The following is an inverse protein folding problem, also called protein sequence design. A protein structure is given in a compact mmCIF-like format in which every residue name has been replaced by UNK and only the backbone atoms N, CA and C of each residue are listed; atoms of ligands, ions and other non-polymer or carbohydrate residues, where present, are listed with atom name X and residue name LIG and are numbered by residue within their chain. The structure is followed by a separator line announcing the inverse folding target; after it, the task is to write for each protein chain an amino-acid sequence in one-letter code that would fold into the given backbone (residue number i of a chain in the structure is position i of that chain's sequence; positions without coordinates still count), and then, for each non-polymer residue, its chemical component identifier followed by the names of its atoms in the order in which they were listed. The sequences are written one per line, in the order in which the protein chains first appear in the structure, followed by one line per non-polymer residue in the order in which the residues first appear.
data_IF_121481844953
#
_entry.id   IF_121481844953
#
_cell.length_a   1.000
_cell.length_b   1.000
_cell.length_c   1.000
_cell.angle_alpha   90.00
_cell.angle_beta   90.00
_cell.angle_gamma   90.00
#
_symmetry.space_group_name_H-M   'P 1'
#
loop_
_entity.id
_entity.type
_entity.pdbx_description
1 polymer ?
#
# COMPACT_ATOMS: atom_id res chain seq x y z
N UNK A 1 1.67 12.93 -18.79
CA UNK A 1 1.03 14.10 -18.02
C UNK A 1 1.78 13.91 -16.58
N UNK A 2 1.28 15.33 -16.31
CA UNK A 2 1.42 15.90 -14.49
C UNK A 2 0.30 15.22 -13.82
N UNK A 3 0.39 14.54 -12.80
CA UNK A 3 -0.59 14.71 -11.56
C UNK A 3 -0.31 15.56 -10.25
N UNK A 4 -1.33 16.20 -10.29
CA UNK A 4 -1.86 17.12 -8.99
C UNK A 4 -2.66 16.21 -8.31
N UNK A 5 -2.47 16.75 -6.96
CA UNK A 5 -3.15 16.15 -5.68
C UNK A 5 -3.57 16.81 -4.78
N UNK A 6 -5.15 17.35 -5.07
CA UNK A 6 -6.04 17.88 -4.59
C UNK A 6 -7.09 17.03 -3.75
N UNK A 7 -7.36 18.18 -2.24
CA UNK A 7 -8.52 17.87 -1.11
C UNK A 7 -7.53 16.22 -0.80
N UNK A 8 -6.85 16.46 -0.12
CA UNK A 8 -6.25 15.49 0.63
C UNK A 8 -5.66 15.81 1.90
N UNK A 9 -5.70 14.57 2.58
CA UNK A 9 -5.46 15.20 3.78
C UNK A 9 -4.18 14.08 3.94
N UNK A 10 -3.61 15.17 5.05
CA UNK A 10 -1.60 14.82 5.25
C UNK A 10 -1.71 14.02 6.54
N UNK A 11 -1.19 12.79 6.70
CA UNK A 11 -0.85 12.44 8.32
C UNK A 11 0.43 12.08 8.27
N UNK A 12 0.93 12.09 9.52
CA UNK A 12 2.31 11.88 9.99
C UNK A 12 2.60 10.52 10.47
N UNK A 13 3.75 10.14 10.12
CA UNK A 13 3.73 8.59 10.47
C UNK A 13 5.17 8.57 11.25
N UNK A 14 4.91 7.84 12.64
CA UNK A 14 5.39 8.54 13.48
C UNK A 14 6.45 6.50 13.92
N UNK A 15 7.75 6.19 13.64
CA UNK A 15 8.03 4.63 14.10
C UNK A 15 8.62 4.48 15.37
N UNK A 16 7.80 3.33 15.68
CA UNK A 16 8.17 2.76 16.66
C UNK A 16 8.75 1.57 17.21
N UNK A 17 10.15 1.20 16.90
CA UNK A 17 11.05 0.47 16.87
C UNK A 17 11.37 -0.82 17.98
N UNK A 18 11.25 -1.96 17.93
CA UNK A 18 11.26 -3.12 18.87
C UNK A 18 13.02 -3.63 18.17
N UNK A 19 14.08 -3.67 18.61
CA UNK A 19 14.96 -4.43 18.51
C UNK A 19 14.78 -6.12 18.86
N UNK A 20 15.07 -6.83 17.91
CA UNK A 20 14.91 -8.25 17.85
C UNK A 20 16.52 -8.91 17.95
N UNK A 21 17.16 -9.36 18.87
CA UNK A 21 19.04 -9.96 18.71
C UNK A 21 18.30 -11.31 18.66
N UNK A 22 18.88 -12.11 17.81
CA UNK A 22 19.33 -13.44 17.41
C UNK A 22 19.87 -14.18 18.80
N UNK A 23 19.82 -15.69 19.34
CA UNK A 23 20.73 -15.97 20.29
C UNK A 23 22.01 -16.51 19.50
N UNK A 24 23.03 -16.08 19.85
CA UNK A 24 24.48 -15.94 19.60
C UNK A 24 24.55 -15.36 18.30
N UNK A 25 24.63 -14.49 17.77
CA UNK A 25 24.77 -13.60 16.52
C UNK A 25 24.81 -12.20 16.57
N UNK A 26 25.48 -11.17 15.86
CA UNK A 26 25.68 -10.17 15.89
C UNK A 26 24.47 -9.56 15.18
N UNK A 27 23.59 -9.73 14.14
CA UNK A 27 22.47 -10.14 13.83
C UNK A 27 21.32 -9.21 15.04
N UNK A 28 20.92 -7.77 14.42
CA UNK A 28 19.62 -7.62 15.01
C UNK A 28 18.58 -6.76 14.11
N UNK A 29 16.91 -7.77 14.05
CA UNK A 29 16.30 -7.26 13.30
C UNK A 29 15.51 -6.23 13.93
N UNK A 30 14.35 -5.70 13.35
CA UNK A 30 13.88 -4.57 13.75
C UNK A 30 12.55 -4.87 13.63
N UNK A 31 11.64 -4.85 14.35
CA UNK A 31 10.21 -4.41 14.00
C UNK A 31 9.55 -3.22 14.41
N UNK A 32 9.15 -2.47 13.47
CA UNK A 32 8.84 -1.28 13.23
C UNK A 32 7.47 -1.12 12.81
N UNK A 33 6.65 -0.39 13.85
CA UNK A 33 5.54 0.30 13.87
C UNK A 33 4.88 1.91 13.80
N UNK A 34 4.39 1.97 13.36
CA UNK A 34 3.80 3.33 12.81
C UNK A 34 2.39 3.82 13.53
N UNK A 35 3.25 4.60 14.45
CA UNK A 35 1.89 5.75 15.02
C UNK A 35 1.23 7.18 14.08
N UNK A 36 0.06 6.76 13.41
CA UNK A 36 -0.56 8.20 12.98
C UNK A 36 -0.87 9.20 13.63
N UNK A 37 -0.43 10.39 13.21
CA UNK A 37 -0.28 11.50 14.39
C UNK A 37 -0.73 12.61 13.17
N UNK A 38 -1.67 13.82 13.44
CA UNK A 38 -1.90 14.88 12.74
C UNK A 38 -0.99 15.98 12.52
N UNK A 39 -0.65 16.54 11.55
CA UNK A 39 -0.06 17.18 10.99
C UNK A 39 -0.08 18.88 11.53
N UNK A 40 -1.60 19.50 11.64
CA UNK A 40 -1.97 20.31 12.17
C UNK A 40 -1.57 20.53 13.55
N UNK A 41 -1.44 22.12 13.62
CA UNK A 41 -1.46 22.37 14.79
C UNK A 41 -2.64 22.14 15.75
N UNK A 42 -3.19 22.13 16.90
CA UNK A 42 -4.43 22.32 17.41
C UNK A 42 -4.60 23.78 17.27
N UNK A 43 -6.36 23.87 16.85
CA UNK A 43 -6.68 24.79 16.41
C UNK A 43 -6.89 25.50 17.53
N UNK A 44 -6.17 26.80 17.95
CA UNK A 44 -6.58 27.13 19.21
C UNK A 44 -8.04 28.21 18.96
N UNK A 45 -7.70 28.66 18.22
CA UNK A 45 -8.96 29.37 17.19
C UNK A 45 -10.21 29.19 17.62
N UNK A 46 -10.68 27.51 16.83
CA UNK A 46 -11.92 27.10 17.38
C UNK A 46 -11.82 26.94 18.52
N UNK A 47 -10.96 26.29 19.32
CA UNK A 47 -10.41 26.37 21.39
C UNK A 47 -11.49 27.18 21.51
N UNK A 48 -10.84 28.55 21.63
CA UNK A 48 -10.80 29.94 22.00
C UNK A 48 -12.26 30.13 21.71
N UNK A 49 -12.85 30.22 20.74
CA UNK A 49 -14.59 30.48 20.36
C UNK A 49 -15.26 29.71 20.93
N UNK A 50 -14.78 28.63 22.17
CA UNK A 50 -15.41 27.71 22.76
C UNK A 50 -16.18 26.47 21.63
N UNK A 51 -15.68 25.77 20.72
CA UNK A 51 -15.76 24.97 19.79
C UNK A 51 -15.04 23.78 20.24
N UNK A 52 -14.72 23.23 21.37
CA UNK A 52 -14.07 22.21 21.42
C UNK A 52 -13.38 20.83 21.02
N UNK A 53 -14.99 20.56 21.10
CA UNK A 53 -15.36 19.07 20.48
C UNK A 53 -14.68 19.52 18.85
N UNK A 54 -14.59 20.13 18.39
CA UNK A 54 -14.45 20.50 16.73
C UNK A 54 -12.90 20.39 16.71
N UNK A 55 -12.33 21.39 17.73
CA UNK A 55 -11.19 21.56 17.84
C UNK A 55 -9.99 20.59 17.82
N UNK A 56 -10.72 19.14 18.94
CA UNK A 56 -10.43 18.08 19.58
C UNK A 56 -10.69 16.76 17.99
N UNK A 57 -11.59 16.85 17.50
CA UNK A 57 -11.78 16.00 16.84
C UNK A 57 -11.31 15.90 15.14
N UNK A 58 -10.40 17.04 15.13
CA UNK A 58 -9.39 17.50 13.84
C UNK A 58 -8.19 16.88 14.29
N UNK A 59 -7.81 17.01 15.49
CA UNK A 59 -6.72 15.65 15.65
C UNK A 59 -6.76 14.78 15.89
N UNK A 60 -7.94 14.28 16.39
CA UNK A 60 -8.40 13.03 16.93
C UNK A 60 -8.62 12.03 15.27
N UNK A 61 -8.83 12.63 14.11
CA UNK A 61 -8.75 12.13 13.03
C UNK A 61 -7.89 11.00 12.40
N UNK A 62 -6.86 11.52 12.53
CA UNK A 62 -5.58 10.86 11.85
C UNK A 62 -5.05 9.79 12.82
N UNK A 63 -5.45 9.98 14.11
CA UNK A 63 -5.02 9.25 15.30
C UNK A 63 -5.72 7.96 14.94
N UNK A 64 -7.15 7.85 14.61
CA UNK A 64 -7.66 6.83 14.64
C UNK A 64 -7.08 5.90 13.43
N UNK A 65 -6.41 6.06 12.80
CA UNK A 65 -5.56 5.37 11.27
C UNK A 65 -4.97 3.88 12.29
N UNK A 66 -4.16 4.55 13.57
CA UNK A 66 -3.42 3.76 14.32
C UNK A 66 -3.94 3.48 15.70
N UNK A 67 -5.31 3.82 15.87
CA UNK A 67 -5.01 3.64 17.83
C UNK A 67 -5.49 2.07 17.90
N UNK A 68 -6.54 1.58 16.85
CA UNK A 68 -7.07 -0.07 16.93
C UNK A 68 -7.12 -0.60 15.94
N UNK A 69 -6.28 -1.49 15.62
CA UNK A 69 -6.45 -2.06 14.75
C UNK A 69 -7.45 -3.29 14.54
N UNK A 70 -7.55 -3.39 12.94
CA UNK A 70 -8.49 -4.59 12.41
C UNK A 70 -10.69 -4.23 13.48
N UNK A 71 -10.87 -2.86 12.76
CA UNK A 71 -12.11 -2.96 12.87
C UNK A 71 -12.71 -3.43 12.41
N UNK A 72 -14.18 -3.53 12.92
CA UNK A 72 -15.45 -4.46 12.35
C UNK A 72 -15.66 -3.75 10.78
N UNK A 73 -15.52 -4.69 9.88
CA UNK A 73 -15.78 -4.25 8.19
C UNK A 73 -16.96 -4.82 8.17
N UNK A 74 -18.11 -4.76 8.73
CA UNK A 74 -19.44 -5.11 8.97
C UNK A 74 -20.49 -4.01 8.01
N UNK A 75 -19.76 -2.86 7.84
CA UNK A 75 -20.08 -1.36 7.67
C UNK A 75 -18.94 -0.92 6.28
N UNK A 76 -19.03 0.33 5.44
CA UNK A 76 -18.35 0.97 4.49
C UNK A 76 -17.44 1.76 5.33
N UNK A 77 -17.54 2.28 6.52
CA UNK A 77 -16.46 3.32 7.23
C UNK A 77 -15.89 2.36 7.60
N UNK A 78 -15.88 0.51 8.79
CA UNK A 78 -15.16 0.28 8.87
C UNK A 78 -14.42 -0.56 7.42
N UNK A 79 -14.87 -0.50 6.62
CA UNK A 79 -14.60 -1.31 5.65
C UNK A 79 -13.09 0.07 4.92
N UNK A 80 -13.50 1.35 4.60
CA UNK A 80 -12.62 2.32 4.78
C UNK A 80 -11.46 2.82 5.75
N UNK A 81 -11.86 2.58 7.09
CA UNK A 81 -10.48 2.76 7.88
C UNK A 81 -9.58 1.71 7.85
N UNK A 82 -9.90 0.20 7.68
CA UNK A 82 -8.90 -0.74 7.18
C UNK A 82 -8.50 -0.49 5.74
N UNK A 83 -8.83 -0.10 4.90
CA UNK A 83 -8.05 0.04 4.20
C UNK A 83 -7.26 1.43 4.01
N UNK A 84 -7.70 2.32 4.89
CA UNK A 84 -7.01 3.65 5.28
C UNK A 84 -5.51 3.53 5.93
N UNK A 85 -5.84 1.70 7.41
CA UNK A 85 -4.96 1.48 7.95
C UNK A 85 -3.60 0.50 6.88
N UNK A 86 -4.34 0.31 6.13
CA UNK A 86 -3.22 -0.95 5.62
C UNK A 86 -2.29 0.11 4.49
N UNK A 87 -3.13 1.18 3.76
CA UNK A 87 -2.59 2.00 2.72
C UNK A 87 -1.14 2.95 3.63
N UNK A 88 -1.73 3.11 4.97
CA UNK A 88 -0.85 4.20 6.07
C UNK A 88 0.68 3.54 6.47
N UNK A 89 -0.07 1.88 6.72
CA UNK A 89 1.41 0.91 6.97
C UNK A 89 2.28 1.07 6.30
N UNK A 90 1.98 1.05 4.54
CA UNK A 90 2.60 0.60 3.39
C UNK A 90 3.26 1.81 3.01
N UNK A 91 2.43 2.77 2.98
CA UNK A 91 3.16 4.31 2.58
C UNK A 91 4.49 4.53 3.34
N UNK A 92 3.95 4.51 4.53
CA UNK A 92 5.02 4.77 5.85
C UNK A 92 6.44 4.12 5.68
N UNK A 93 6.18 2.97 5.62
CA UNK A 93 7.20 1.93 5.25
C UNK A 93 7.93 2.07 3.87
N UNK A 94 7.20 1.97 2.75
CA UNK A 94 8.05 2.25 2.02
C UNK A 94 8.81 3.33 1.50
N UNK A 95 8.30 4.92 2.33
CA UNK A 95 9.04 5.87 2.24
C UNK A 95 9.95 6.12 3.13
N UNK A 96 9.88 5.64 4.58
CA UNK A 96 11.39 4.99 5.58
C UNK A 96 11.98 4.43 4.39
N UNK A 97 12.07 2.66 3.64
CA UNK A 97 12.98 2.21 3.25
C UNK A 97 13.45 2.71 2.05
N UNK A 98 12.94 3.61 0.90
CA UNK A 98 13.52 5.11 0.11
C UNK A 98 14.59 5.72 0.62
N UNK A 99 14.32 6.70 1.62
CA UNK A 99 14.74 7.21 2.58
C UNK A 99 16.30 6.63 3.12
N UNK A 100 16.08 5.70 4.12
CA UNK A 100 17.17 4.86 3.83
C UNK A 100 18.17 4.68 2.96
N UNK A 101 17.79 4.01 1.93
CA UNK A 101 18.37 3.88 0.59
C UNK A 101 18.94 4.78 -0.12
N UNK A 102 18.42 6.23 -0.36
CA UNK A 102 18.91 6.88 -0.74
C UNK A 102 20.25 7.70 0.06
N UNK A 103 19.66 7.54 1.84
CA UNK A 103 21.17 8.38 2.60
C UNK A 103 22.19 7.33 2.32
N UNK A 104 21.72 5.68 1.94
CA UNK A 104 22.82 4.73 1.75
C UNK A 104 23.76 5.00 0.26
N UNK A 105 23.17 4.98 -0.94
CA UNK A 105 23.77 4.75 -1.59
C UNK A 105 23.72 6.32 -2.66
N UNK A 106 22.74 7.05 -2.27
CA UNK A 106 22.37 8.13 -3.34
C UNK A 106 22.21 8.50 -4.74
N UNK A 107 21.09 7.07 -4.88
CA UNK A 107 20.19 6.64 -5.99
C UNK A 107 19.45 6.01 -5.63
N UNK A 108 18.42 5.50 -6.34
CA UNK A 108 17.46 4.56 -6.87
C UNK A 108 17.40 3.57 -7.91
N UNK A 109 18.46 3.91 -8.85
CA UNK A 109 19.26 3.15 -9.68
C UNK A 109 19.45 1.74 -9.50
N UNK A 110 20.02 1.16 -8.38
CA UNK A 110 20.12 0.18 -7.80
C UNK A 110 19.23 -0.03 -6.66
N UNK A 111 17.95 0.03 -6.60
CA UNK A 111 16.74 -0.30 -5.28
C UNK A 111 16.75 -1.89 -5.53
N UNK A 112 16.40 -2.20 -6.96
CA UNK A 112 16.19 -3.27 -6.84
C UNK A 112 17.41 -5.15 -6.36
N UNK A 113 18.73 -4.16 -6.30
CA UNK A 113 19.62 -5.02 -6.35
C UNK A 113 19.66 -4.86 -4.33
N UNK A 114 19.49 -3.87 -4.07
CA UNK A 114 19.85 -3.75 -2.47
C UNK A 114 18.75 -3.95 -1.51
N UNK A 115 17.24 -4.00 -2.10
CA UNK A 115 16.23 -3.77 -1.32
C UNK A 115 15.12 -5.08 -1.88
N UNK A 116 14.82 -6.11 -0.83
CA UNK A 116 13.74 -7.31 -0.99
C UNK A 116 12.40 -6.38 -0.27
N UNK A 117 11.34 -6.70 -0.84
CA UNK A 117 9.87 -6.69 0.09
C UNK A 117 8.94 -8.09 -0.39
N UNK A 118 9.21 -8.64 1.01
CA UNK A 118 8.07 -9.31 0.83
C UNK A 118 6.65 -9.35 1.43
N UNK A 119 5.92 -9.31 0.86
CA UNK A 119 3.86 -9.43 1.13
C UNK A 119 3.92 -10.87 1.89
N UNK A 120 4.13 -10.73 2.92
CA UNK A 120 3.40 -11.71 3.69
C UNK A 120 2.10 -11.47 4.08
N UNK A 121 1.23 -12.65 3.37
CA UNK A 121 -0.39 -12.44 2.76
C UNK A 121 -0.76 -11.02 2.00
N UNK A 122 -1.90 -10.91 1.87
CA UNK A 122 -2.03 -10.01 1.15
C UNK A 122 -2.36 -8.61 1.49
N UNK A 123 -2.37 -8.50 3.32
CA UNK A 123 -2.60 -7.15 3.90
C UNK A 123 -1.47 -6.30 3.54
N UNK A 124 -0.45 -6.44 3.26
CA UNK A 124 0.38 -5.35 2.71
C UNK A 124 0.85 -4.77 1.19
N UNK A 125 -0.34 -5.72 0.44
CA UNK A 125 -0.40 -5.41 -1.05
C UNK A 125 -0.13 -4.35 -1.55
N UNK A 126 -1.15 -3.59 -1.14
CA UNK A 126 -0.76 -2.04 -1.49
C UNK A 126 0.63 -1.45 -1.82
N UNK A 127 1.52 -2.12 -0.91
CA UNK A 127 3.16 -1.97 -1.33
C UNK A 127 3.21 -1.75 -2.67
N UNK A 128 2.83 -2.60 -3.96
CA UNK A 128 2.76 -2.54 -5.18
C UNK A 128 2.76 -1.27 -5.61
N UNK A 129 1.10 -0.92 -6.23
CA UNK A 129 0.84 0.45 -6.58
C UNK A 129 1.21 1.65 -5.49
N UNK A 130 1.69 1.42 -4.65
CA UNK A 130 2.73 2.90 -3.75
C UNK A 130 3.80 2.99 -3.92
N UNK A 131 4.39 1.73 -4.77
CA UNK A 131 6.14 1.97 -4.85
C UNK A 131 5.81 2.68 -6.61
N UNK A 132 4.62 2.07 -6.80
CA UNK A 132 5.02 2.55 -8.27
C UNK A 132 4.72 4.19 -8.04
N UNK A 133 4.00 4.44 -7.41
CA UNK A 133 3.40 6.16 -7.49
C UNK A 133 4.20 6.94 -7.43
N UNK A 134 5.26 6.47 -5.86
CA UNK A 134 6.50 6.85 -5.31
C UNK A 134 7.05 7.16 -6.28
N UNK A 135 7.77 5.93 -7.06
CA UNK A 135 8.68 5.81 -8.10
C UNK A 135 8.01 7.17 -9.56
N UNK A 136 7.12 6.79 -9.97
CA UNK A 136 6.47 7.76 -11.00
C UNK A 136 6.15 9.21 -10.83
N UNK A 137 5.23 9.49 -9.71
CA UNK A 137 4.82 10.67 -9.22
C UNK A 137 5.85 11.82 -8.58
N UNK A 138 6.67 10.99 -7.30
CA UNK A 138 7.97 11.79 -7.00
C UNK A 138 9.19 11.56 -7.34
N UNK A 139 9.34 10.64 -8.09
CA UNK A 139 10.99 10.31 -8.79
C UNK A 139 10.98 10.99 -10.16
N UNK A 140 9.77 10.91 -10.73
CA UNK A 140 9.69 10.86 -11.92
C UNK A 140 10.13 9.67 -13.10
N UNK A 141 9.94 8.61 -12.39
CA UNK A 141 10.16 7.31 -13.46
C UNK A 141 8.72 7.19 -14.81
N UNK A 142 9.63 6.75 -15.50
CA UNK A 142 8.38 5.97 -16.23
C UNK A 142 7.40 5.27 -15.91
N UNK A 143 6.38 4.58 -16.65
CA UNK A 143 5.73 3.39 -16.03
C UNK A 143 6.59 2.17 -16.26
N UNK A 144 7.29 2.13 -17.26
CA UNK A 144 7.97 0.88 -17.50
C UNK A 144 9.48 0.46 -16.74
N UNK A 145 10.15 1.83 -16.43
CA UNK A 145 11.66 1.74 -15.62
C UNK A 145 10.61 1.72 -13.94
N UNK A 146 9.32 2.39 -13.17
CA UNK A 146 8.81 2.21 -11.88
C UNK A 146 8.66 0.64 -11.67
N UNK A 147 7.62 -0.23 -13.02
CA UNK A 147 7.47 -1.76 -13.16
C UNK A 147 8.47 -2.62 -13.07
N UNK A 148 9.45 -2.36 -13.77
CA UNK A 148 11.00 -3.13 -13.90
C UNK A 148 11.34 -2.42 -12.46
N UNK A 149 11.59 -2.01 -11.56
CA UNK A 149 12.08 -2.35 -10.35
C UNK A 149 11.01 -3.02 -9.06
N UNK A 150 10.06 -2.94 -9.66
CA UNK A 150 8.78 -3.13 -8.49
C UNK A 150 8.58 -4.96 -8.92
N UNK A 151 8.28 -5.38 -9.80
CA UNK A 151 8.57 -6.69 -10.17
C UNK A 151 9.62 -7.32 -9.79
N UNK A 152 11.13 -6.77 -9.65
CA UNK A 152 12.27 -7.15 -9.16
C UNK A 152 12.43 -7.19 -7.51
N UNK A 153 11.59 -6.09 -6.57
CA UNK A 153 11.71 -5.75 -5.58
C UNK A 153 11.17 -6.97 -4.54
N UNK A 154 9.92 -7.20 -5.38
CA UNK A 154 8.61 -7.58 -4.24
C UNK A 154 8.18 -9.28 -4.73
N UNK A 155 8.26 -10.24 -3.54
CA UNK A 155 8.09 -11.25 -2.82
C UNK A 155 6.15 -11.51 -2.64
N UNK A 156 5.59 -12.65 -2.57
CA UNK A 156 4.60 -12.70 -2.19
C UNK A 156 4.88 -14.17 -1.47
N UNK A 157 4.11 -14.21 -0.18
CA UNK A 157 3.52 -15.17 0.24
C UNK A 157 2.61 -15.53 0.48
N UNK A 158 1.30 -16.62 0.36
CA UNK A 158 0.10 -16.71 0.40
C UNK A 158 -0.40 -17.45 2.04
N UNK A 159 -1.16 -16.99 2.98
CA UNK A 159 -1.39 -17.62 3.56
C UNK A 159 -2.70 -18.11 4.01
N UNK A 160 -3.78 -17.70 3.06
CA UNK A 160 -5.35 -18.02 2.63
C UNK A 160 -5.49 -19.13 2.10
N UNK A 161 -5.70 -20.09 2.40
CA UNK A 161 -6.43 -21.13 1.75
C UNK A 161 -7.81 -21.58 1.15
N UNK A 162 -8.23 -20.69 1.52
CA UNK A 162 -9.94 -20.93 1.22
C UNK A 162 -10.14 -19.84 -0.15
N UNK A 163 -10.48 -20.09 -1.10
CA UNK A 163 -10.32 -19.22 -2.15
C UNK A 163 -11.63 -18.07 -1.91
N UNK A 164 -12.49 -18.30 -1.31
CA UNK A 164 -13.35 -17.14 -0.65
C UNK A 164 -13.00 -16.39 0.35
N UNK A 165 -11.98 -16.77 1.29
CA UNK A 165 -11.35 -15.92 2.06
C UNK A 165 -10.51 -15.03 1.44
N UNK A 166 -9.75 -15.10 -0.02
CA UNK A 166 -8.85 -14.22 -0.45
C UNK A 166 -9.64 -13.12 -0.38
N UNK A 167 -8.71 -11.80 0.38
CA UNK A 167 -9.15 -10.75 -0.06
C UNK A 167 -9.28 -9.78 -1.16
N UNK A 168 -10.72 -8.87 -0.87
CA UNK A 168 -11.15 -8.18 -2.14
C UNK A 168 -11.55 -7.05 -1.50
N UNK A 169 -11.50 -5.66 -2.33
CA UNK A 169 -11.73 -4.63 -1.90
C UNK A 169 -12.56 -4.26 -2.96
N UNK A 170 -14.05 -3.86 -2.88
CA UNK A 170 -14.66 -3.26 -3.61
C UNK A 170 -14.09 -1.75 -4.15
N UNK A 171 -14.05 -1.35 -5.47
CA UNK A 171 -13.88 -0.39 -6.91
C UNK A 171 -14.25 0.94 -6.47
N UNK A 172 -15.71 0.79 -6.12
CA UNK A 172 -16.08 2.05 -5.57
C UNK A 172 -15.08 2.59 -3.64
N UNK A 173 -14.69 2.01 -3.50
CA UNK A 173 -14.27 2.42 -2.18
C UNK A 173 -12.46 2.36 -2.00
N UNK A 174 -12.11 2.02 -3.38
CA UNK A 174 -11.11 2.44 -3.41
C UNK A 174 -10.93 3.58 -4.36
N UNK A 175 -11.93 3.97 -5.14
CA UNK A 175 -11.85 4.96 -6.09
C UNK A 175 -12.18 6.29 -4.96
N UNK A 176 -13.33 5.81 -4.01
CA UNK A 176 -12.82 6.97 -3.10
C UNK A 176 -12.20 7.69 -2.00
N UNK A 177 -11.86 6.51 -1.60
CA UNK A 177 -10.16 6.76 -0.25
C UNK A 177 -8.89 6.92 -1.46
N UNK A 178 -8.46 6.07 -2.44
CA UNK A 178 -7.41 6.19 -2.87
C UNK A 178 -7.25 6.02 -4.39
N UNK A 179 -7.84 7.41 -4.82
CA UNK A 179 -7.97 7.41 -6.14
C UNK A 179 -6.69 7.02 -7.10
N UNK A 180 -5.87 7.83 -6.74
CA UNK A 180 -4.88 7.17 -7.29
C UNK A 180 -3.90 5.96 -7.25
N UNK A 181 -3.86 5.65 -6.22
CA UNK A 181 -3.64 4.19 -6.35
C UNK A 181 -4.73 3.41 -6.86
N UNK A 182 -5.94 3.53 -6.94
CA UNK A 182 -6.78 2.79 -7.91
C UNK A 182 -6.20 2.97 -9.54
N UNK A 183 -6.70 4.37 -9.90
CA UNK A 183 -5.63 4.32 -11.27
C UNK A 183 -4.55 3.35 -12.09
N UNK A 184 -3.72 3.27 -10.59
CA UNK A 184 -2.14 2.19 -10.97
C UNK A 184 -2.66 0.88 -11.26
N UNK A 185 -3.71 0.53 -10.14
CA UNK A 185 -3.98 -1.03 -10.29
C UNK A 185 -4.68 -1.09 -11.50
N UNK A 186 -5.84 0.22 -12.34
CA UNK A 186 -6.81 -0.25 -13.38
C UNK A 186 -5.35 -0.51 -14.71
N UNK A 187 -4.29 0.53 -14.32
CA UNK A 187 -3.63 0.36 -15.39
C UNK A 187 -2.54 -0.88 -15.60
N UNK A 188 -2.44 -1.67 -14.23
CA UNK A 188 -1.30 -3.05 -13.91
C UNK A 188 -2.53 -4.16 -14.77
N UNK A 189 -4.00 -3.96 -14.08
CA UNK A 189 -4.72 -5.00 -14.97
C UNK A 189 -4.83 -4.80 -15.91
N UNK A 190 -5.35 -3.49 -16.64
CA UNK A 190 -4.76 -3.43 -18.49
C UNK A 190 -4.49 -4.31 -18.90
N UNK A 191 -2.55 -3.61 -18.39
CA UNK A 191 -1.42 -4.39 -19.28
C UNK A 191 -1.70 -5.65 -18.93
N UNK A 192 -2.00 -6.12 -17.55
CA UNK A 192 -1.85 -8.02 -17.50
C UNK A 192 -2.68 -8.68 -18.33
N UNK A 193 -4.05 -8.25 -18.59
CA UNK A 193 -5.38 -9.14 -19.63
C UNK A 193 -4.41 -8.33 -20.74
N UNK A 194 -4.19 -7.30 -21.36
CA UNK A 194 -3.52 -7.18 -22.70
C UNK A 194 -2.57 -8.74 -22.58
N UNK A 195 -1.28 -8.71 -22.11
CA UNK A 195 -0.76 -10.06 -21.88
C UNK A 195 -1.03 -11.03 -22.09
N UNK A 196 -2.04 -11.52 -21.49
CA UNK A 196 -2.86 -12.71 -21.05
C UNK A 196 -3.41 -13.11 -22.76
N UNK A 197 -3.97 -12.22 -23.30
CA UNK A 197 -4.89 -12.14 -24.12
C UNK A 197 -3.81 -12.57 -25.27
N UNK A 198 -2.39 -11.82 -25.45
CA UNK A 198 -2.01 -12.33 -26.23
C UNK A 198 -1.13 -13.78 -25.87
N UNK A 199 -0.79 -14.42 -25.02
CA UNK A 199 -0.67 -15.43 -24.69
C UNK A 199 -1.86 -16.85 -24.72
N UNK A 200 -3.23 -16.41 -24.26
CA UNK A 200 -4.09 -16.72 -24.13
C UNK A 200 -5.46 -16.58 -25.15
N UNK A 201 -5.34 -16.54 -26.78
CA UNK A 201 -6.41 -15.82 -27.41
C UNK A 201 -7.72 -16.29 -26.87
N UNK A 202 -8.68 -15.51 -26.89
CA UNK A 202 -10.15 -16.39 -26.81
C UNK A 202 -10.46 -16.95 -25.46
N UNK A 203 -9.36 -17.27 -24.84
CA UNK A 203 -9.45 -18.27 -23.21
C UNK A 203 -10.06 -16.90 -22.54
N UNK A 204 -11.10 -16.14 -22.49
CA UNK A 204 -12.10 -15.19 -21.86
C UNK A 204 -12.43 -15.97 -20.16
N UNK A 205 -12.08 -17.15 -20.04
CA UNK A 205 -12.11 -17.56 -18.95
C UNK A 205 -11.08 -17.54 -18.22
N UNK A 206 -10.01 -18.03 -18.68
CA UNK A 206 -8.68 -17.78 -18.06
C UNK A 206 -8.33 -16.47 -17.52
N UNK A 207 -8.61 -15.19 -18.54
CA UNK A 207 -7.99 -13.75 -18.24
C UNK A 207 -8.94 -13.44 -16.88
N UNK A 208 -10.32 -14.08 -17.22
CA UNK A 208 -10.86 -13.69 -15.81
C UNK A 208 -10.53 -13.85 -14.75
N UNK A 209 -10.64 -14.81 -14.72
CA UNK A 209 -9.64 -15.66 -13.00
C UNK A 209 -8.26 -15.05 -12.63
N UNK A 210 -7.65 -14.55 -13.84
CA UNK A 210 -6.34 -14.42 -13.86
C UNK A 210 -6.00 -12.39 -13.31
N UNK A 211 -7.16 -11.87 -13.98
CA UNK A 211 -7.55 -9.95 -13.65
C UNK A 211 -7.46 -10.05 -12.31
N UNK A 212 -6.84 -8.71 -11.96
CA UNK A 212 -6.68 -8.01 -10.87
C UNK A 212 -7.69 -7.35 -10.81
N UNK A 213 -8.76 -6.98 -11.81
CA UNK A 213 -10.35 -6.29 -11.17
C UNK A 213 -11.37 -7.40 -11.58
N UNK A 214 -11.95 -7.93 -10.90
CA UNK A 214 -12.91 -8.72 -11.70
C UNK A 214 -14.53 -8.37 -10.70
N UNK A 215 -15.39 -8.68 -11.64
CA UNK A 215 -16.86 -7.94 -10.88
C UNK A 215 -16.84 -6.90 -9.91
N UNK A 216 -16.56 -6.14 -10.25
CA UNK A 216 -16.07 -5.01 -9.50
C UNK A 216 -15.54 -4.72 -8.12
N UNK A 217 -14.57 -5.70 -7.63
CA UNK A 217 -13.45 -5.99 -7.20
C UNK A 217 -12.21 -5.94 -7.26
N UNK A 218 -11.41 -5.55 -6.72
CA UNK A 218 -9.95 -5.16 -6.71
C UNK A 218 -9.16 -6.73 -5.81
N UNK A 219 -9.04 -7.56 -6.32
CA UNK A 219 -8.40 -8.70 -6.19
C UNK A 219 -7.24 -9.01 -5.79
N UNK A 220 -6.79 -8.61 -4.20
CA UNK A 220 -5.23 -8.23 -3.41
C UNK A 220 -4.24 -9.60 -4.02
N UNK A 221 -4.92 -10.93 -4.04
CA UNK A 221 -4.01 -11.85 -4.45
C UNK A 221 -3.52 -12.13 -5.86
N UNK A 222 -4.83 -11.65 -6.56
CA UNK A 222 -3.98 -11.42 -8.33
C UNK A 222 -3.00 -10.51 -8.33
N UNK A 223 -3.55 -9.24 -7.66
CA UNK A 223 -2.54 -8.23 -7.84
C UNK A 223 -0.91 -8.32 -7.25
N UNK A 224 -0.89 -9.35 -6.08
CA UNK A 224 0.49 -10.07 -5.49
C UNK A 224 0.91 -10.79 -6.31
N UNK A 225 0.68 -12.08 -6.71
CA UNK A 225 0.86 -12.23 -8.31
C UNK A 225 1.23 -11.99 -9.05
N UNK A 226 0.40 -11.12 -9.65
CA UNK A 226 0.90 -10.26 -10.98
C UNK A 226 2.50 -9.41 -11.03
N UNK A 227 2.87 -8.70 -9.78
CA UNK A 227 3.79 -7.71 -9.49
C UNK A 227 5.43 -8.72 -8.76
N UNK A 228 4.70 -9.66 -8.33
CA UNK A 228 5.97 -10.76 -7.70
C UNK A 228 6.84 -11.32 -8.24
N UNK A 229 8.36 -11.24 -8.38
CA UNK A 229 8.81 -11.67 -9.05
C UNK A 229 9.43 -13.47 -8.38
N UNK A 230 8.74 -14.11 -6.55
CA UNK A 230 8.52 -15.36 -6.52
C UNK A 230 7.32 -15.29 -5.72
N UNK A 231 6.61 -16.41 -6.06
CA UNK A 231 5.16 -16.60 -4.97
C UNK A 231 5.29 -18.03 -4.46
N UNK A 232 5.21 -18.26 -2.97
CA UNK A 232 4.83 -19.36 -2.77
C UNK A 232 3.02 -19.33 -1.54
N UNK A 233 3.16 -20.65 -1.46
CA UNK A 233 2.11 -20.76 -0.91
C UNK A 233 2.34 -21.50 0.71
N UNK A 234 1.84 -21.57 1.69
CA UNK A 234 1.74 -22.28 3.46
C UNK A 234 0.65 -22.98 3.57
#
# INVERSE_FOLDING_TARGET
CSISYENYETVRAVPYDMMISGADCKAVSVLRLWKAVDTTNFNMNLFSQGQYVKAIQETSNAEVISKVLYPSDDHDEGKLLRLTQQYFLVSASLQSIIADHLAAYGTLGNLAEKVAIHINDTHPALCIPELMRILMDVYNYSWEAAWSVVTRVVSYTNHTVLPEALETWNVYLFKLRLPRIYMIIEEINRRLCADLWNMYPGDWDRISRMAVIGYSQVRMANLSVAASHTVNGV
#
